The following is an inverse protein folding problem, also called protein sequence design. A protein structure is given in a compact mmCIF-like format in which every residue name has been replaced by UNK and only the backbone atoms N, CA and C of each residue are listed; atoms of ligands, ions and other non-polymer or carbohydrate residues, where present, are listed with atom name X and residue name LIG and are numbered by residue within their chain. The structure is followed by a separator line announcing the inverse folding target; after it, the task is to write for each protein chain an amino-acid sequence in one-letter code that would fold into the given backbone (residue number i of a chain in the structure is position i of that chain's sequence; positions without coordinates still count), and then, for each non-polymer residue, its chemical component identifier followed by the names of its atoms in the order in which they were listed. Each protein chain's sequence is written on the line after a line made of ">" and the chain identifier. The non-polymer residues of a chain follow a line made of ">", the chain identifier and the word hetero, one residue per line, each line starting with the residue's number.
data_IF_431523659275
#
_entry.id   IF_431523659275
#
_cell.length_a   1.000
_cell.length_b   1.000
_cell.length_c   1.000
_cell.angle_alpha   90.00
_cell.angle_beta   90.00
_cell.angle_gamma   90.00
#
_symmetry.space_group_name_H-M   'P 1'
#
loop_
_entity.id
_entity.type
_entity.pdbx_description
1 polymer ?
#
# COMPACT_ATOMS: atom_id res chain seq x y z
N UNK A 1 -1.87 -4.65 -23.62
CA UNK A 1 -1.95 -3.84 -21.99
C UNK A 1 -0.78 -4.36 -21.42
N UNK A 2 -0.30 -2.96 -20.77
CA UNK A 2 1.27 -2.55 -20.06
C UNK A 2 1.05 -3.15 -18.27
N UNK A 3 1.83 -3.86 -18.34
CA UNK A 3 2.15 -4.08 -16.83
C UNK A 3 2.87 -3.61 -15.61
N UNK A 4 1.70 -2.75 -15.02
CA UNK A 4 2.39 -2.12 -14.29
C UNK A 4 2.86 -2.42 -12.38
N UNK A 5 3.92 -1.43 -11.73
CA UNK A 5 3.97 -1.97 -10.48
C UNK A 5 4.10 -0.89 -9.93
N UNK A 6 3.16 0.17 -9.27
CA UNK A 6 3.47 0.88 -8.36
C UNK A 6 3.98 0.37 -6.88
N UNK A 7 5.18 1.13 -7.10
CA UNK A 7 6.13 0.85 -6.25
C UNK A 7 6.23 1.69 -4.80
N UNK A 8 5.18 2.76 -5.07
CA UNK A 8 5.09 3.25 -3.29
C UNK A 8 3.79 3.93 -3.48
N UNK A 9 2.71 3.10 -2.76
CA UNK A 9 1.24 3.19 -2.55
C UNK A 9 1.16 3.31 -1.38
N UNK A 10 0.35 4.99 -0.91
CA UNK A 10 0.34 5.18 0.82
C UNK A 10 -0.99 5.01 0.93
N UNK A 11 -1.45 3.55 1.57
CA UNK A 11 -3.10 3.24 0.99
C UNK A 11 -3.28 2.98 2.15
N UNK A 12 -3.08 3.85 3.45
CA UNK A 12 -3.47 3.76 4.79
C UNK A 12 -4.78 5.26 4.52
N UNK A 13 -5.98 5.22 4.83
CA UNK A 13 -7.10 5.82 4.65
C UNK A 13 -7.43 6.12 3.10
N UNK A 14 -7.49 5.19 2.67
CA UNK A 14 -8.44 4.92 1.06
C UNK A 14 -9.63 4.60 1.64
N UNK A 15 -10.32 5.34 1.30
CA UNK A 15 -11.71 5.00 2.15
C UNK A 15 -12.63 3.79 1.56
N UNK A 16 -12.16 3.62 0.04
CA UNK A 16 -12.45 1.83 -0.57
C UNK A 16 -11.81 1.17 -1.32
N UNK A 17 -10.66 0.43 -0.60
CA UNK A 17 -9.88 -0.58 -1.40
C UNK A 17 -9.86 -1.44 -2.18
N UNK A 18 -11.74 -1.80 -2.37
CA UNK A 18 -12.07 -2.65 -3.18
C UNK A 18 -12.26 -1.54 -4.73
N UNK A 19 -12.67 -0.35 -4.42
CA UNK A 19 -13.46 0.58 -5.45
C UNK A 19 -11.47 0.75 -6.28
N UNK A 20 -10.89 0.89 -5.12
CA UNK A 20 -9.13 1.43 -6.08
C UNK A 20 -8.40 0.58 -6.20
N UNK A 21 -8.44 -0.65 -5.56
CA UNK A 21 -8.28 -1.64 -6.64
C UNK A 21 -8.69 -2.09 -7.93
N UNK A 22 -9.95 -2.00 -8.08
CA UNK A 22 -10.85 -2.01 -9.61
C UNK A 22 -10.16 -1.34 -10.23
N UNK A 23 -10.15 0.44 -10.05
CA UNK A 23 -9.64 0.97 -11.14
C UNK A 23 -7.93 1.20 -11.40
N UNK A 24 -7.43 0.45 -10.25
CA UNK A 24 -5.59 -0.29 -10.73
C UNK A 24 -5.83 -1.16 -11.32
N UNK A 25 -6.27 -2.08 -11.29
CA UNK A 25 -6.42 -3.04 -12.50
C UNK A 25 -6.71 -3.17 -14.07
N UNK A 26 -7.69 -1.62 -14.19
CA UNK A 26 -7.94 -1.49 -15.33
C UNK A 26 -6.88 -0.87 -15.85
N UNK A 27 -6.15 0.24 -15.12
CA UNK A 27 -4.98 1.03 -15.57
C UNK A 27 -3.64 -0.16 -16.21
N UNK A 28 -3.68 -1.57 -15.61
CA UNK A 28 -2.72 -2.46 -15.56
C UNK A 28 -1.70 -2.80 -14.68
N UNK A 29 -2.25 -2.31 -13.18
CA UNK A 29 -1.48 -2.48 -12.07
C UNK A 29 -1.62 -4.18 -11.66
N UNK A 30 -0.66 -4.80 -11.46
CA UNK A 30 -0.84 -6.06 -11.07
C UNK A 30 -0.02 -6.02 -9.42
N UNK A 31 0.50 -5.16 -9.10
CA UNK A 31 1.16 -4.86 -7.68
C UNK A 31 1.43 -3.92 -7.40
N UNK A 32 1.39 -3.68 -6.13
CA UNK A 32 1.70 -2.30 -5.51
C UNK A 32 2.68 -2.19 -3.77
N UNK A 33 3.47 -1.53 -3.78
CA UNK A 33 4.08 -1.85 -2.49
C UNK A 33 3.47 -0.58 -1.83
N UNK A 34 2.74 -1.24 -0.76
CA UNK A 34 2.18 -0.77 0.39
C UNK A 34 3.44 -0.06 1.71
N UNK A 35 3.08 1.07 1.67
CA UNK A 35 3.71 1.69 2.61
C UNK A 35 3.13 2.94 3.45
N UNK A 36 3.60 3.23 4.78
CA UNK A 36 2.98 3.20 6.11
C UNK A 36 4.22 4.73 6.28
N UNK A 37 3.86 5.26 7.09
CA UNK A 37 4.16 6.74 8.01
C UNK A 37 4.66 6.23 9.64
N UNK A 38 4.23 5.61 10.41
CA UNK A 38 4.00 5.48 11.64
C UNK A 38 3.17 4.39 11.84
N UNK A 39 2.73 3.94 13.14
CA UNK A 39 2.67 2.45 13.65
C UNK A 39 0.79 2.35 12.99
N UNK A 40 0.39 3.28 12.98
CA UNK A 40 -0.95 2.93 12.72
C UNK A 40 -1.34 2.45 11.09
N UNK A 41 -0.44 3.50 10.52
CA UNK A 41 -0.69 3.14 9.06
C UNK A 41 -0.12 2.15 8.72
N UNK A 42 1.05 1.75 9.49
CA UNK A 42 1.45 -0.10 9.06
C UNK A 42 0.75 -0.80 9.55
N UNK A 43 -0.34 -0.60 10.88
CA UNK A 43 -1.38 -1.54 11.11
C UNK A 43 -2.19 -1.97 9.68
N UNK A 44 -2.48 -1.21 9.15
CA UNK A 44 -3.63 -0.64 7.81
C UNK A 44 -2.86 -1.54 7.14
N UNK A 45 -1.48 -0.95 6.45
CA UNK A 45 -0.87 -1.56 5.52
C UNK A 45 -0.48 -3.06 5.85
N UNK A 46 -0.08 -3.82 6.55
CA UNK A 46 -0.24 -5.43 6.92
C UNK A 46 -1.95 -6.17 6.90
N UNK A 47 -2.86 -5.31 7.31
CA UNK A 47 -4.27 -5.99 7.23
C UNK A 47 -4.81 -5.89 5.67
N UNK A 48 -3.88 -5.33 4.83
CA UNK A 48 -4.77 -4.66 3.08
C UNK A 48 -3.91 -5.64 2.69
N UNK A 49 -2.13 -6.02 3.06
CA UNK A 49 -1.53 -6.60 2.44
C UNK A 49 -1.94 -8.55 2.08
N UNK A 50 -1.45 -9.10 0.88
CA UNK A 50 -1.77 -9.96 0.48
C UNK A 50 -2.36 -9.88 -1.04
N UNK A 51 -2.86 -10.69 -1.17
CA UNK A 51 -3.35 -11.48 -3.08
C UNK A 51 -4.99 -11.26 -2.79
N UNK A 52 -5.51 -10.34 -3.97
CA UNK A 52 -7.13 -9.88 -4.31
C UNK A 52 -6.88 -10.23 -5.95
N UNK A 53 -7.38 -11.67 -6.22
CA UNK A 53 -7.24 -12.01 -7.35
C UNK A 53 -5.63 -11.79 -8.51
N UNK A 54 -5.56 -10.93 -9.50
CA UNK A 54 -4.47 -10.48 -9.92
C UNK A 54 -3.49 -9.41 -9.64
N UNK A 55 -4.36 -8.68 -8.52
CA UNK A 55 -3.41 -7.57 -7.89
C UNK A 55 -2.63 -8.44 -6.77
N UNK A 56 -1.99 -8.03 -6.29
CA UNK A 56 -1.00 -8.43 -4.89
C UNK A 56 -0.30 -6.84 -4.61
N UNK A 57 -0.63 -6.88 -3.32
CA UNK A 57 -0.15 -5.91 -1.94
C UNK A 57 1.31 -6.27 -1.32
N UNK A 58 2.33 -5.76 -1.40
CA UNK A 58 3.58 -6.33 -0.82
C UNK A 58 3.57 -5.09 0.63
N UNK A 59 3.25 -5.50 1.68
CA UNK A 59 3.99 -4.35 2.65
C UNK A 59 5.23 -3.87 2.71
N UNK A 60 5.62 -2.42 2.75
CA UNK A 60 7.18 -1.85 3.33
C UNK A 60 6.71 -1.41 4.71
N UNK A 61 7.58 -2.07 5.34
CA UNK A 61 7.95 -1.65 6.69
C UNK A 61 8.88 -0.62 6.88
N UNK A 62 9.37 0.49 7.79
CA UNK A 62 10.32 1.29 8.30
C UNK A 62 9.66 2.03 9.61
N UNK A 63 10.76 2.86 9.64
CA UNK A 63 11.08 4.30 10.45
C UNK A 63 11.03 5.92 9.12
N UNK A 64 9.67 6.43 9.12
CA UNK A 64 9.74 7.35 8.66
C UNK A 64 10.33 8.56 9.05
N UNK A 65 11.41 9.57 8.20
CA UNK A 65 11.64 10.01 8.95
C UNK A 65 11.47 11.26 9.92
N UNK A 66 9.73 11.32 9.53
CA UNK A 66 8.62 12.27 9.91
C UNK A 66 9.01 11.72 12.03
N UNK A 67 9.07 10.19 12.15
CA UNK A 67 8.58 10.01 13.14
C UNK A 67 9.64 9.57 14.34
N UNK A 68 11.30 10.07 13.54
CA UNK A 68 12.61 9.97 14.39
C UNK A 68 12.58 11.03 15.85
N UNK A 69 11.92 11.87 16.08
CA UNK A 69 11.15 12.63 17.35
C UNK A 69 10.96 11.48 18.53
N UNK A 70 9.85 10.68 17.77
CA UNK A 70 9.74 9.72 19.01
C UNK A 70 10.37 8.91 19.47
N UNK A 71 11.83 8.55 18.84
CA UNK A 71 12.73 7.83 19.52
C UNK A 71 13.83 8.46 19.75
N UNK A 72 14.17 9.85 20.28
CA UNK A 72 15.20 10.66 20.81
C UNK A 72 15.04 10.23 22.44
#
# INVERSE_FOLDING_TARGET
>A
MIRLVDTQGHLHGVESFYHAKKRAEETGIFSIIAVGSDYESYMQTLEISGRYGSLVVYPALGLHPWNLERFQ
#
